data_IF_809448520939
#
_entry.id   IF_809448520939
#
_cell.length_a   1.000
_cell.length_b   1.000
_cell.length_c   1.000
_cell.angle_alpha   90.00
_cell.angle_beta   90.00
_cell.angle_gamma   90.00
#
_symmetry.space_group_name_H-M   'P 1'
#
loop_
_entity.id
_entity.type
_entity.pdbx_description
1 polymer ?
#
# COMPACT_ATOMS: atom_id res chain seq x y z
N UNK A 1 -13.71 -20.25 0.08
CA UNK A 1 -13.46 -19.45 -1.42
C UNK A 1 -12.37 -18.27 -1.65
N UNK A 2 -11.56 -18.13 -2.70
CA UNK A 2 -10.69 -17.25 -2.73
C UNK A 2 -10.60 -15.80 -3.51
N UNK A 3 -9.88 -15.06 -2.86
CA UNK A 3 -9.93 -13.72 -4.06
C UNK A 3 -8.47 -13.43 -4.48
N UNK A 4 -8.84 -13.48 -6.19
CA UNK A 4 -7.71 -13.84 -7.25
C UNK A 4 -7.95 -12.35 -7.57
N UNK A 5 -6.46 -11.47 -7.40
CA UNK A 5 -5.60 -10.78 -8.01
C UNK A 5 -4.81 -10.65 -9.46
N UNK A 6 -4.59 -10.56 -10.35
CA UNK A 6 -4.16 -10.63 -11.64
C UNK A 6 -4.18 -9.65 -12.56
N UNK A 7 -2.96 -9.36 -12.42
CA UNK A 7 -2.21 -7.88 -13.63
C UNK A 7 -3.10 -8.13 -14.49
N UNK A 8 -3.19 -7.17 -15.21
CA UNK A 8 -3.64 -7.38 -16.92
C UNK A 8 -4.86 -8.02 -17.07
N UNK A 9 -5.49 -8.40 -16.39
CA UNK A 9 -7.16 -9.44 -15.80
C UNK A 9 -7.82 -8.44 -15.01
N UNK A 10 -7.41 -8.80 -13.71
CA UNK A 10 -8.50 -7.81 -12.78
C UNK A 10 -8.43 -6.53 -12.49
N UNK A 11 -9.40 -6.10 -12.02
CA UNK A 11 -9.49 -4.60 -11.98
C UNK A 11 -9.52 -3.99 -10.29
N UNK A 12 -9.39 -2.53 -9.97
CA UNK A 12 -9.41 -2.31 -8.74
C UNK A 12 -10.41 -2.47 -8.03
N UNK A 13 -10.64 -2.42 -6.77
CA UNK A 13 -12.02 -2.45 -6.06
C UNK A 13 -12.41 -1.50 -4.93
N UNK A 14 -13.26 -1.16 -4.92
CA UNK A 14 -13.83 -0.49 -3.79
C UNK A 14 -14.63 -0.84 -3.03
N UNK A 15 -14.70 -0.55 -1.62
CA UNK A 15 -15.45 -0.53 -0.62
C UNK A 15 -16.10 0.56 -0.22
N UNK A 16 -17.75 1.00 -0.91
CA UNK A 16 -18.35 1.82 -0.25
C UNK A 16 -19.57 1.60 0.68
N UNK A 17 -19.30 2.49 1.67
CA UNK A 17 -20.36 2.08 2.79
C UNK A 17 -21.27 2.94 2.90
N UNK A 18 -22.26 2.17 2.59
CA UNK A 18 -23.82 3.07 3.22
C UNK A 18 -24.34 3.35 4.32
N UNK A 19 -24.01 5.07 4.71
CA UNK A 19 -24.22 4.90 6.45
C UNK A 19 -25.91 4.58 6.65
N UNK A 20 -26.70 4.64 5.80
CA UNK A 20 -27.98 4.71 6.30
C UNK A 20 -28.35 2.98 6.79
N UNK A 21 -28.01 2.74 5.14
CA UNK A 21 -28.83 1.48 5.40
C UNK A 21 -27.61 0.26 6.12
N UNK A 22 -26.72 0.75 6.70
CA UNK A 22 -25.37 0.31 7.18
C UNK A 22 -24.89 -0.93 6.42
N UNK A 23 -24.88 -0.84 4.63
CA UNK A 23 -23.89 -1.71 4.07
C UNK A 23 -23.19 -1.54 3.24
N UNK A 24 -22.03 -2.36 3.22
CA UNK A 24 -21.19 -1.90 2.67
C UNK A 24 -21.24 -3.22 1.23
N UNK A 25 -20.99 -2.00 0.11
CA UNK A 25 -20.73 -3.13 -1.30
C UNK A 25 -19.67 -2.83 -1.87
N UNK A 26 -18.99 -3.79 -2.89
CA UNK A 26 -17.86 -3.73 -3.68
C UNK A 26 -18.18 -3.13 -4.85
N UNK A 27 -17.55 -1.62 -5.23
CA UNK A 27 -17.49 -1.58 -6.72
C UNK A 27 -16.55 -1.97 -7.47
N UNK A 28 -16.06 -1.94 -8.45
CA UNK A 28 -15.37 -2.34 -9.63
C UNK A 28 -15.38 -0.71 -10.63
N UNK A 29 -13.68 -0.47 -10.01
CA UNK A 29 -13.63 0.26 -10.82
C UNK A 29 -12.57 0.17 -12.34
N UNK A 30 -13.12 1.05 -13.15
CA UNK A 30 -11.78 0.49 -14.55
C UNK A 30 -10.44 0.68 -14.39
N UNK A 31 -9.70 0.94 -13.49
CA UNK A 31 -8.82 0.60 -13.38
C UNK A 31 -7.99 -0.61 -13.25
N UNK A 32 -7.20 -1.38 -14.53
CA UNK A 32 -6.96 -2.03 -14.19
C UNK A 32 -5.20 -2.42 -12.92
N UNK A 33 -5.51 -3.65 -12.79
CA UNK A 33 -4.49 -4.78 -12.35
C UNK A 33 -3.22 -4.40 -12.68
N UNK A 34 -2.32 -3.78 -12.13
CA UNK A 34 -0.87 -3.49 -13.03
C UNK A 34 0.29 -4.64 -12.13
N UNK A 35 0.19 -4.30 -10.61
CA UNK A 35 1.05 -5.39 -9.80
C UNK A 35 0.79 -5.60 -8.69
N UNK A 36 0.46 -6.31 -7.56
CA UNK A 36 0.85 -6.59 -6.53
C UNK A 36 2.11 -5.96 -5.63
N UNK A 37 2.04 -5.20 -4.38
CA UNK A 37 3.07 -5.46 -3.67
C UNK A 37 2.53 -5.65 -2.10
N UNK A 38 3.35 -6.24 -1.32
CA UNK A 38 3.29 -6.32 0.42
C UNK A 38 4.36 -5.95 0.98
N UNK A 39 3.76 -4.85 1.92
CA UNK A 39 5.25 -4.28 2.68
C UNK A 39 5.04 -4.85 4.43
N UNK A 40 6.24 -5.01 4.95
CA UNK A 40 6.70 -4.92 6.14
C UNK A 40 6.74 -3.95 7.05
N UNK A 41 5.41 -3.77 8.37
CA UNK A 41 5.84 -2.83 9.39
C UNK A 41 6.43 -2.76 9.70
N UNK A 42 7.59 -3.62 10.06
CA UNK A 42 8.61 -3.51 10.86
C UNK A 42 8.64 -3.11 12.17
N UNK A 43 7.65 -3.81 13.06
CA UNK A 43 7.24 -3.59 14.38
C UNK A 43 6.10 -2.32 14.74
N UNK A 44 5.95 -1.57 13.31
CA UNK A 44 4.78 -0.56 13.38
C UNK A 44 3.09 -1.48 13.04
N UNK A 45 2.19 -1.30 13.85
CA UNK A 45 0.95 -1.75 13.36
C UNK A 45 0.55 -1.05 12.05
N UNK A 46 -0.43 -1.75 11.56
CA UNK A 46 -1.01 -1.58 9.82
C UNK A 46 -1.54 0.04 9.70
N UNK A 47 -1.89 0.45 11.07
CA UNK A 47 -2.52 1.62 10.92
C UNK A 47 -1.83 2.87 10.70
N UNK A 48 -0.19 2.76 11.31
CA UNK A 48 0.52 3.99 10.24
C UNK A 48 0.09 4.33 8.77
N UNK A 49 -0.49 3.16 8.35
CA UNK A 49 -1.21 3.80 6.58
C UNK A 49 -2.39 4.57 6.93
N UNK A 50 -2.44 5.22 8.12
CA UNK A 50 -4.21 5.77 7.99
C UNK A 50 -3.50 7.50 7.98
N UNK A 51 -2.31 7.62 7.86
CA UNK A 51 -1.79 9.26 7.47
C UNK A 51 -2.08 9.87 9.03
N UNK A 52 -2.72 9.93 9.76
CA UNK A 52 -3.08 10.54 11.10
C UNK A 52 -1.96 10.47 12.50
N UNK A 53 -2.03 11.61 12.35
CA UNK A 53 -1.23 12.50 13.63
C UNK A 53 -1.47 11.19 14.90
N UNK A 54 -0.60 10.51 15.14
CA UNK A 54 -0.61 8.99 16.20
C UNK A 54 0.11 10.13 17.33
N UNK A 55 -0.32 10.54 19.00
CA UNK A 55 -0.29 10.67 20.37
C UNK A 55 0.29 10.17 20.60
N UNK A 56 0.71 8.34 20.22
CA UNK A 56 1.77 7.68 21.02
C UNK A 56 2.61 7.63 20.38
N UNK A 57 3.00 7.87 19.14
CA UNK A 57 4.42 8.08 18.26
C UNK A 57 5.13 9.36 18.61
N UNK A 58 6.18 9.21 20.08
CA UNK A 58 6.56 10.42 20.23
C UNK A 58 8.12 10.33 19.27
N UNK A 59 8.69 9.70 19.25
CA UNK A 59 10.12 9.21 18.44
C UNK A 59 9.89 9.66 16.62
N UNK A 60 8.51 9.96 16.19
CA UNK A 60 8.58 10.97 14.88
C UNK A 60 8.20 12.82 15.38
N UNK A 61 8.27 13.43 16.46
CA UNK A 61 7.67 14.07 16.89
C UNK A 61 5.89 14.18 16.92
N UNK A 62 5.54 13.37 17.17
CA UNK A 62 4.14 12.44 16.93
C UNK A 62 3.66 12.71 15.63
N UNK A 63 4.54 13.04 14.29
CA UNK A 63 4.19 12.93 12.95
C UNK A 63 4.12 11.52 12.79
N UNK A 64 3.34 10.85 12.24
CA UNK A 64 3.44 9.62 10.96
C UNK A 64 3.14 10.08 9.53
N UNK A 65 4.56 9.89 9.59
CA UNK A 65 4.41 10.27 7.81
C UNK A 65 4.19 8.97 7.00
N UNK A 66 3.16 9.18 6.38
CA UNK A 66 2.92 7.80 5.66
C UNK A 66 2.29 8.49 4.20
N UNK A 67 2.15 7.41 3.48
CA UNK A 67 1.61 7.94 1.88
C UNK A 67 0.51 7.87 1.79
N UNK A 68 -0.79 7.24 2.75
CA UNK A 68 -2.06 7.04 2.39
C UNK A 68 -2.55 8.07 2.08
N UNK A 69 -2.80 9.27 2.75
CA UNK A 69 -2.97 10.51 2.16
C UNK A 69 -2.44 10.85 1.06
N UNK A 70 -1.52 10.44 0.33
CA UNK A 70 -0.53 10.96 -0.82
C UNK A 70 -1.10 9.21 -1.52
N UNK A 71 -1.47 8.63 -2.02
CA UNK A 71 -1.45 7.69 -2.76
C UNK A 71 -2.80 7.53 -3.42
N UNK A 72 -3.38 7.27 -3.98
CA UNK A 72 -4.23 7.63 -4.95
C UNK A 72 -5.29 6.29 -5.09
N UNK A 73 -5.96 6.63 -4.08
CA UNK A 73 -7.16 5.11 -3.52
C UNK A 73 -8.18 4.83 -4.74
N UNK A 74 -8.00 5.14 -5.45
CA UNK A 74 -9.13 5.34 -6.72
C UNK A 74 -7.69 3.89 -7.59
N UNK A 75 -7.35 4.07 -7.21
CA UNK A 75 -5.75 3.12 -8.02
C UNK A 75 -5.44 1.87 -7.31
N UNK A 76 -5.96 1.94 -5.64
CA UNK A 76 -5.06 1.00 -5.00
C UNK A 76 -6.15 0.14 -4.62
N UNK A 77 -6.43 -1.38 -4.22
CA UNK A 77 -7.39 -2.08 -3.25
C UNK A 77 -6.12 -2.59 -1.89
N UNK A 78 -7.03 -2.88 -1.06
CA UNK A 78 -6.47 -4.10 0.24
C UNK A 78 -6.78 -5.10 -0.23
N UNK A 79 -6.05 -6.17 -0.39
CA UNK A 79 -5.66 -7.69 -0.60
C UNK A 79 -6.16 -8.21 0.64
N UNK A 80 -4.84 -8.26 1.53
CA UNK A 80 -4.84 -9.07 2.90
C UNK A 80 -3.87 -8.13 3.64
N UNK A 81 -3.78 -8.70 5.02
CA UNK A 81 -2.55 -7.91 6.03
C UNK A 81 -2.26 -8.94 6.80
N UNK A 82 -1.45 -9.14 7.51
CA UNK A 82 -1.38 -9.80 9.12
C UNK A 82 -0.59 -8.88 10.04
N UNK A 83 -0.21 -9.11 10.98
CA UNK A 83 -0.19 -8.62 12.03
C UNK A 83 0.81 -6.92 11.79
N UNK A 84 2.05 -7.43 11.01
CA UNK A 84 3.02 -6.69 10.39
C UNK A 84 3.24 -6.88 9.12
N UNK A 85 2.18 -7.05 8.28
CA UNK A 85 1.90 -7.31 6.80
C UNK A 85 0.99 -6.60 5.99
N UNK A 86 1.24 -5.73 4.82
CA UNK A 86 0.23 -5.74 4.29
C UNK A 86 0.38 -5.69 2.72
N UNK A 87 -1.15 -6.46 2.45
CA UNK A 87 -0.31 -6.42 0.55
C UNK A 87 -2.00 -5.56 -0.34
N UNK A 88 -1.39 -5.19 -1.04
CA UNK A 88 -2.14 -4.65 -2.26
C UNK A 88 -2.23 -4.46 -3.65
N UNK A 89 -3.28 -4.21 -4.01
CA UNK A 89 -3.32 -4.79 -5.62
C UNK A 89 -2.85 -2.70 -6.25
N UNK A 90 -2.56 -2.64 -7.36
CA UNK A 90 -1.99 -1.45 -7.82
C UNK A 90 -2.26 -1.11 -9.35
N UNK A 91 -2.64 -0.16 -9.73
CA UNK A 91 -3.20 0.37 -11.18
C UNK A 91 -2.45 1.20 -11.29
N UNK A 92 -0.88 0.81 -11.61
CA UNK A 92 0.00 1.91 -12.24
C UNK A 92 -0.05 2.19 -14.01
N UNK A 93 1.46 2.64 -14.28
CA UNK A 93 1.79 2.32 -15.65
C UNK A 93 1.81 0.79 -16.29
N UNK A 94 0.91 0.08 -17.21
CA UNK A 94 1.21 -1.11 -17.78
C UNK A 94 2.23 -1.34 -18.72
N UNK A 95 3.06 -0.13 -18.78
CA UNK A 95 4.29 -0.59 -19.61
C UNK A 95 5.49 -0.29 -18.76
N UNK A 96 5.44 -0.75 -17.76
CA UNK A 96 6.17 -0.76 -16.52
C UNK A 96 6.39 -1.95 -15.41
N UNK A 97 7.54 -2.33 -15.40
CA UNK A 97 7.13 -3.95 -14.61
C UNK A 97 6.36 -3.33 -13.19
N UNK A 98 6.34 -4.53 -12.08
CA UNK A 98 6.21 -4.61 -10.74
C UNK A 98 7.37 -3.83 -10.08
N UNK A 99 8.54 -3.55 -10.62
CA UNK A 99 9.54 -2.39 -9.86
C UNK A 99 8.80 -0.79 -9.40
N UNK A 100 7.64 -0.57 -9.86
CA UNK A 100 7.00 0.71 -9.74
C UNK A 100 6.39 0.66 -8.49
N UNK A 101 6.21 -0.05 -8.06
CA UNK A 101 5.64 -0.33 -6.46
C UNK A 101 4.36 0.54 -6.03
N UNK A 102 4.52 1.20 -4.94
CA UNK A 102 3.87 2.57 -4.76
C UNK A 102 3.82 3.79 -5.73
N UNK A 103 5.48 4.14 -6.03
CA UNK A 103 5.19 5.53 -7.07
C UNK A 103 4.11 5.34 -7.90
N UNK A 104 3.96 4.42 -8.31
CA UNK A 104 2.60 4.62 -9.56
C UNK A 104 1.45 5.19 -9.08
N UNK A 105 1.21 5.34 -8.05
CA UNK A 105 -0.04 5.88 -7.44
C UNK A 105 0.20 7.30 -6.68
N UNK A 106 1.61 7.63 -6.45
CA UNK A 106 1.86 8.64 -5.68
C UNK A 106 1.16 9.99 -6.38
N UNK A 107 0.23 10.95 -5.35
CA UNK A 107 -0.42 12.22 -6.10
C UNK A 107 0.80 13.05 -6.10
N UNK A 108 1.68 13.01 -4.29
CA UNK A 108 2.04 14.16 -4.37
C UNK A 108 3.80 13.88 -4.83
N UNK A 109 4.47 14.14 -6.09
CA UNK A 109 5.93 13.70 -5.83
C UNK A 109 6.41 13.80 -5.32
N UNK A 110 6.57 16.04 -5.29
CA UNK A 110 7.45 16.26 -4.48
C UNK A 110 7.49 15.68 -3.22
N UNK A 111 5.95 15.77 -2.15
CA UNK A 111 6.13 15.30 -1.14
C UNK A 111 6.88 14.38 -0.85
N UNK A 112 6.44 13.16 -1.72
CA UNK A 112 7.08 11.49 -1.91
C UNK A 112 8.69 11.59 -1.96
N UNK A 113 9.35 12.78 -3.01
CA UNK A 113 10.37 12.51 -3.26
C UNK A 113 11.32 12.83 -1.72
N UNK A 114 10.67 14.60 -1.75
CA UNK A 114 11.59 15.00 -0.19
C UNK A 114 11.37 13.82 1.14
N UNK A 115 10.09 13.01 1.26
CA UNK A 115 10.49 12.06 2.76
C UNK A 115 10.10 10.75 2.72
N UNK A 116 10.24 10.03 1.12
CA UNK A 116 10.77 8.80 1.06
C UNK A 116 11.83 8.50 1.64
N UNK A 117 13.21 8.86 1.68
CA UNK A 117 13.89 8.82 2.57
C UNK A 117 14.06 8.36 4.48
N UNK A 118 12.90 8.75 5.27
CA UNK A 118 11.96 8.31 6.10
C UNK A 118 10.86 7.25 6.08
N UNK A 119 10.65 6.74 5.08
CA UNK A 119 10.28 5.63 4.89
C UNK A 119 10.43 4.50 4.81
N UNK A 120 11.36 4.25 3.64
CA UNK A 120 11.49 3.04 2.80
C UNK A 120 13.50 3.07 3.39
N UNK A 121 14.22 2.51 3.06
CA UNK A 121 15.33 1.75 3.00
C UNK A 121 15.80 2.63 1.24
N UNK A 122 17.06 3.22 1.58
CA UNK A 122 17.33 3.78 0.62
C UNK A 122 17.45 2.82 -0.83
N UNK A 123 16.81 3.24 -2.35
CA UNK A 123 17.01 2.46 -3.36
C UNK A 123 18.43 1.96 -4.08
N UNK A 124 19.55 2.45 -3.24
CA UNK A 124 21.07 2.04 -3.58
C UNK A 124 21.67 1.77 -2.82
N UNK A 125 21.00 0.44 -1.64
CA UNK A 125 21.55 -0.06 -0.71
C UNK A 125 21.62 -1.87 -1.17
N UNK A 126 23.06 -2.62 -0.76
CA UNK A 126 22.73 -3.77 -0.11
C UNK A 126 21.74 -4.45 0.43
N UNK A 127 21.53 -5.65 0.09
CA UNK A 127 20.11 -6.64 0.58
C UNK A 127 20.11 -6.20 2.08
N UNK A 128 21.37 -5.90 2.73
CA UNK A 128 21.64 -5.78 4.15
C UNK A 128 21.08 -4.31 4.98
N UNK A 129 20.63 -3.37 3.79
CA UNK A 129 19.97 -1.94 4.82
C UNK A 129 18.93 -2.07 4.65
N UNK A 130 17.75 -3.24 4.23
CA UNK A 130 16.60 -3.38 4.43
C UNK A 130 15.76 -3.31 5.47
N UNK A 131 16.14 -3.20 6.36
CA UNK A 131 15.08 -3.06 7.52
C UNK A 131 15.51 -1.71 8.77
N UNK A 132 14.51 -0.58 8.23
CA UNK A 132 14.81 0.38 9.13
C UNK A 132 13.61 0.14 10.13
N UNK A 133 13.62 0.23 11.65
CA UNK A 133 13.29 0.53 12.89
C UNK A 133 12.26 1.90 12.93
N UNK A 134 11.41 1.33 12.81
CA UNK A 134 9.64 2.02 12.36
C UNK A 134 9.75 2.49 11.09
N UNK A 135 9.67 1.73 9.98
CA UNK A 135 10.15 2.22 8.66
C UNK A 135 9.31 0.55 8.17
N UNK A 136 9.29 0.77 6.66
CA UNK A 136 8.35 0.16 5.67
C UNK A 136 9.55 -0.64 4.90
N UNK A 137 9.69 -1.99 4.88
CA UNK A 137 9.93 -2.98 4.32
C UNK A 137 9.54 -3.61 3.08
N UNK A 138 9.76 -3.66 1.93
CA UNK A 138 8.36 -4.31 0.50
C UNK A 138 9.65 -5.95 0.68
N UNK A 139 8.22 -6.60 1.19
CA UNK A 139 8.89 -7.90 1.26
C UNK A 139 8.34 -8.98 -0.30
N UNK A 140 7.12 -8.44 -0.57
CA UNK A 140 6.80 -8.93 -1.89
C UNK A 140 6.48 -7.87 -2.98
N UNK A 141 6.94 -8.86 -4.09
CA UNK A 141 6.01 -7.99 -5.36
C UNK A 141 5.79 -8.92 -6.56
N UNK A 142 4.71 -8.72 -6.93
CA UNK A 142 4.25 -9.62 -8.63
C UNK A 142 3.37 -9.02 -9.22
N UNK A 143 3.16 -10.08 -10.47
CA UNK A 143 1.72 -9.85 -11.22
C UNK A 143 0.67 -10.50 -10.73
N UNK A 144 0.48 -11.23 -9.23
CA UNK A 144 -0.44 -11.87 -9.01
C UNK A 144 -0.74 -11.99 -7.78
N UNK A 145 -1.72 -12.06 -7.14
CA UNK A 145 -1.57 -12.73 -5.47
C UNK A 145 -3.23 -13.34 -5.22
N UNK A 146 -3.12 -14.19 -4.54
CA UNK A 146 -4.25 -14.96 -4.33
C UNK A 146 -4.67 -15.10 -2.66
N UNK A 147 -5.48 -14.16 -1.63
CA UNK A 147 -6.17 -14.17 -0.95
C UNK A 147 -7.33 -14.92 -0.43
N UNK A 148 -7.01 -15.26 0.93
CA UNK A 148 -8.40 -16.28 1.35
C UNK A 148 -9.65 -15.22 1.39
N UNK A 149 -10.29 -15.85 0.97
CA UNK A 149 -11.61 -14.88 0.98
C UNK A 149 -12.01 -14.77 2.09
N UNK A 150 -12.97 -13.48 3.10
CA UNK A 150 -13.11 -13.96 4.07
C UNK A 150 -14.72 -14.12 4.59
#
# INVERSE_FOLDING_TARGET
>A
MHRVNRSGIDFIKRLWYDKDNKKVTVLTTDHRITHVVGIDFNSLYPSVMSSEPHKFIKYTCGKMYMCGSQTDMNRIHFIEGDTDSAYWAISGNPNEDFTQQFNAVVKDRDFYNENAKYFFPTIKGDVYDEKKILGLAIERQGPSMIALAP
#
